data_IF_366918224063
#
_entry.id   IF_366918224063
#
_cell.length_a   1.000
_cell.length_b   1.000
_cell.length_c   1.000
_cell.angle_alpha   90.00
_cell.angle_beta   90.00
_cell.angle_gamma   90.00
#
_symmetry.space_group_name_H-M   'P 1'
#
loop_
_entity.id
_entity.type
_entity.pdbx_description
1 polymer ?
#
# COMPACT_ATOMS: atom_id res chain seq x y z
N UNK A 1 11.66 18.49 3.47
CA UNK A 1 12.00 17.10 3.31
C UNK A 1 13.41 16.31 3.32
N UNK A 2 13.56 15.11 3.74
CA UNK A 2 14.58 14.87 4.72
C UNK A 2 15.03 13.58 3.76
N UNK A 3 15.75 14.08 2.46
CA UNK A 3 16.45 13.42 1.49
C UNK A 3 17.51 12.02 1.73
N UNK A 4 18.20 11.90 2.85
CA UNK A 4 19.65 11.53 3.92
C UNK A 4 18.46 10.16 4.18
N UNK A 5 17.25 10.73 5.15
CA UNK A 5 16.44 9.73 5.57
C UNK A 5 15.09 8.28 4.72
N UNK A 6 15.43 9.08 3.22
CA UNK A 6 14.46 8.21 2.63
C UNK A 6 15.59 7.48 1.85
N UNK A 7 16.63 7.98 1.53
CA UNK A 7 17.85 7.16 1.15
C UNK A 7 18.26 5.74 2.35
N UNK A 8 18.33 6.35 3.25
CA UNK A 8 18.27 5.01 4.26
C UNK A 8 17.52 4.26 5.09
N UNK A 9 15.93 4.74 4.33
CA UNK A 9 14.54 4.09 3.66
C UNK A 9 15.02 3.08 2.68
N UNK A 10 14.97 3.46 1.73
CA UNK A 10 15.47 2.37 0.58
C UNK A 10 16.44 1.55 0.44
N UNK A 11 17.44 1.91 1.44
CA UNK A 11 18.40 0.37 1.69
C UNK A 11 17.58 -0.37 2.72
N UNK A 12 16.95 0.08 3.73
CA UNK A 12 15.70 -0.95 4.61
C UNK A 12 15.25 -1.54 4.00
N UNK A 13 14.36 -0.63 2.93
CA UNK A 13 13.28 -1.62 2.64
C UNK A 13 13.61 -2.64 1.27
N UNK A 14 15.21 -2.17 0.85
CA UNK A 14 15.44 -3.31 0.02
C UNK A 14 15.86 -4.54 0.32
N UNK A 15 16.54 -4.66 1.59
CA UNK A 15 16.61 -6.05 2.60
C UNK A 15 15.10 -6.52 2.87
N UNK A 16 14.40 -5.79 3.71
CA UNK A 16 12.76 -5.79 3.91
C UNK A 16 12.26 -7.25 2.89
N UNK A 17 11.72 -6.30 2.05
CA UNK A 17 11.76 -7.07 0.73
C UNK A 17 11.96 -8.28 0.24
N UNK A 18 13.22 -8.65 0.29
CA UNK A 18 13.59 -9.77 0.23
C UNK A 18 12.75 -10.99 1.12
N UNK A 19 13.06 -10.51 2.71
CA UNK A 19 12.53 -11.13 3.40
C UNK A 19 10.95 -11.34 3.33
N UNK A 20 10.30 -10.32 3.47
CA UNK A 20 8.70 -9.96 3.15
C UNK A 20 8.38 -11.33 1.55
N UNK A 21 9.19 -11.09 0.78
CA UNK A 21 8.61 -11.95 -0.27
C UNK A 21 9.24 -13.87 -0.62
N UNK A 22 10.40 -14.14 0.30
CA UNK A 22 10.41 -15.23 0.82
C UNK A 22 9.48 -15.77 1.09
N UNK A 23 8.52 -15.14 1.88
CA UNK A 23 7.27 -16.18 2.69
C UNK A 23 6.00 -16.45 1.57
N UNK A 24 6.34 -15.95 0.68
CA UNK A 24 5.10 -15.84 -0.93
C UNK A 24 5.66 -17.18 -1.60
N UNK A 25 4.15 -17.94 -1.88
CA UNK A 25 4.52 -18.84 -3.34
C UNK A 25 4.69 -18.36 -4.47
N UNK A 26 4.36 -19.18 -5.29
CA UNK A 26 4.30 -18.77 -6.71
C UNK A 26 3.13 -17.91 -7.24
N UNK A 27 3.34 -16.08 -6.87
CA UNK A 27 2.51 -15.32 -7.09
C UNK A 27 2.05 -14.99 -8.46
N UNK A 28 3.21 -14.90 -9.49
CA UNK A 28 3.06 -15.29 -10.79
C UNK A 28 1.85 -15.95 -11.43
N UNK A 29 1.94 -17.17 -11.12
CA UNK A 29 0.75 -17.92 -11.44
C UNK A 29 -0.76 -18.02 -10.46
N UNK A 30 -0.48 -17.66 -8.83
CA UNK A 30 -1.52 -16.84 -8.40
C UNK A 30 -2.39 -15.58 -9.35
N UNK A 31 -1.50 -15.11 -9.70
CA UNK A 31 -1.93 -13.71 -10.72
C UNK A 31 -2.52 -14.02 -11.97
N UNK A 32 -1.28 -15.01 -12.50
CA UNK A 32 -2.54 -15.06 -13.77
C UNK A 32 -3.54 -16.13 -13.78
N UNK A 33 -3.54 -17.25 -12.99
CA UNK A 33 -5.14 -17.67 -12.71
C UNK A 33 -6.17 -16.90 -12.19
N UNK A 34 -6.04 -15.86 -12.31
CA UNK A 34 -6.88 -14.42 -11.75
C UNK A 34 -7.09 -14.32 -10.35
N UNK A 35 -5.96 -14.19 -9.62
CA UNK A 35 -5.93 -14.37 -7.46
C UNK A 35 -5.79 -12.78 -8.15
N UNK A 36 -6.07 -12.32 -6.82
CA UNK A 36 -5.75 -11.03 -6.59
C UNK A 36 -5.37 -10.24 -5.02
N UNK A 37 -4.80 -9.47 -4.87
CA UNK A 37 -4.56 -9.03 -3.38
C UNK A 37 -4.92 -8.39 -2.54
N UNK A 38 -6.08 -7.71 -3.94
CA UNK A 38 -6.61 -6.64 -2.88
C UNK A 38 -7.67 -6.90 -2.02
N UNK A 39 -8.20 -6.16 -1.30
CA UNK A 39 -9.42 -5.78 -0.36
C UNK A 39 -10.40 -5.31 -0.80
N UNK A 40 -11.53 -6.01 0.17
CA UNK A 40 -12.88 -5.27 -0.75
C UNK A 40 -12.70 -3.68 -0.07
N UNK A 41 -12.29 -3.29 0.85
CA UNK A 41 -12.35 -1.63 1.29
C UNK A 41 -11.75 -1.04 -0.02
N UNK A 42 -10.29 -1.42 -0.58
CA UNK A 42 -9.86 -0.62 -1.32
C UNK A 42 -10.92 -0.75 -2.99
N UNK A 43 -11.23 -1.98 -3.03
CA UNK A 43 -12.32 -1.77 -3.98
C UNK A 43 -13.58 -0.85 -4.02
N UNK A 44 -14.13 -1.02 -2.92
CA UNK A 44 -15.12 0.26 -2.34
C UNK A 44 -14.69 1.82 -3.12
N UNK A 45 -13.27 2.12 -1.97
CA UNK A 45 -13.08 3.73 -2.17
C UNK A 45 -12.57 3.65 -4.12
N UNK A 46 -11.99 2.60 -4.24
CA UNK A 46 -11.66 2.42 -5.99
C UNK A 46 -12.96 2.74 -6.83
N UNK A 47 -14.31 2.38 -6.30
CA UNK A 47 -15.64 2.80 -6.93
C UNK A 47 -16.07 1.50 -7.68
N UNK A 48 -15.30 -0.07 -7.36
CA UNK A 48 -15.56 -0.75 -8.28
C UNK A 48 -16.51 -1.47 -7.30
N UNK A 49 -17.16 -1.78 -8.63
CA UNK A 49 -19.19 -2.32 -7.83
C UNK A 49 -18.47 -3.69 -7.19
N UNK A 50 -19.80 -4.12 -5.93
CA UNK A 50 -19.27 -5.26 -5.60
C UNK A 50 -19.13 -6.65 -6.30
N UNK A 51 -20.71 -6.93 -7.36
CA UNK A 51 -20.88 -7.57 -8.43
C UNK A 51 -19.11 -7.78 -9.07
N UNK A 52 -18.42 -6.92 -9.41
CA UNK A 52 -17.43 -7.32 -10.05
C UNK A 52 -15.58 -7.37 -9.50
N UNK A 53 -16.11 -7.65 -7.63
CA UNK A 53 -14.97 -7.67 -7.09
C UNK A 53 -14.46 -8.89 -7.26
N UNK A 54 -12.86 -9.48 -7.34
CA UNK A 54 -12.35 -10.41 -7.50
C UNK A 54 -13.05 -11.22 -6.25
N UNK A 55 -12.82 -12.72 -6.74
CA UNK A 55 -13.66 -13.71 -5.28
C UNK A 55 -12.51 -14.03 -4.48
N UNK A 56 -13.09 -14.00 -3.45
CA UNK A 56 -11.91 -13.92 -1.97
C UNK A 56 -11.50 -15.77 -2.23
N UNK A 57 -10.57 -15.88 -2.22
CA UNK A 57 -9.73 -16.99 -1.73
C UNK A 57 -9.10 -17.13 -0.65
N UNK A 58 -9.26 -18.51 -0.23
CA UNK A 58 -8.36 -19.22 1.25
C UNK A 58 -6.66 -18.68 0.76
N UNK A 59 -5.66 -18.39 1.58
CA UNK A 59 -4.74 -18.51 1.80
C UNK A 59 -3.94 -19.82 1.35
N UNK A 60 -3.02 -19.48 0.12
CA UNK A 60 -2.85 -20.39 -0.88
C UNK A 60 -3.88 -21.69 -1.93
N UNK A 61 -5.02 -20.87 -2.14
CA UNK A 61 -6.42 -21.37 -2.75
C UNK A 61 -5.85 -20.32 -4.05
N UNK A 62 -5.72 -21.30 -4.89
CA UNK A 62 -5.38 -21.38 -6.47
C UNK A 62 -6.97 -21.00 -7.18
N UNK A 63 -6.94 -19.61 -7.83
CA UNK A 63 -8.27 -19.37 -8.23
C UNK A 63 -9.10 -20.06 -9.34
N UNK A 64 -10.11 -20.61 -9.75
CA UNK A 64 -10.58 -22.15 -10.05
C UNK A 64 -11.61 -21.29 -11.05
N UNK A 65 -10.87 -21.60 -12.71
CA UNK A 65 -12.07 -21.30 -13.94
C UNK A 65 -10.82 -20.43 -14.81
N UNK A 66 -11.58 -19.46 -16.02
CA UNK A 66 -10.50 -18.57 -16.79
C UNK A 66 -10.72 -17.50 -15.88
N UNK A 67 -9.39 -16.38 -16.44
CA UNK A 67 -8.99 -15.55 -15.89
C UNK A 67 -10.06 -14.44 -16.71
N UNK A 68 -11.22 -13.50 -16.17
CA UNK A 68 -11.20 -12.54 -17.11
C UNK A 68 -10.73 -11.92 -17.84
N UNK A 69 -10.86 -11.44 -19.06
CA UNK A 69 -10.20 -10.29 -19.87
C UNK A 69 -9.90 -8.92 -18.63
N UNK A 70 -8.69 -8.06 -18.84
CA UNK A 70 -8.49 -7.32 -17.96
C UNK A 70 -9.45 -6.21 -18.95
N UNK A 71 -9.00 -6.25 -20.12
CA UNK A 71 -9.80 -5.20 -20.82
C UNK A 71 -11.58 -5.44 -20.91
N UNK A 72 -11.75 -6.04 -20.40
CA UNK A 72 -13.49 -5.51 -20.09
C UNK A 72 -13.45 -5.44 -18.00
N UNK A 73 -12.31 -5.60 -17.38
CA UNK A 73 -12.38 -5.02 -15.71
C UNK A 73 -12.98 -3.63 -15.64
N UNK A 74 -13.36 -3.77 -14.47
CA UNK A 74 -14.41 -2.77 -14.28
C UNK A 74 -13.49 -1.19 -14.15
N UNK A 75 -11.78 -1.10 -13.97
CA UNK A 75 -10.96 -0.29 -14.16
C UNK A 75 -10.44 0.12 -15.67
N UNK A 76 -11.39 -0.67 -16.78
CA UNK A 76 -10.01 -0.56 -18.01
C UNK A 76 -10.89 0.84 -18.75
N UNK A 77 -9.75 1.00 -19.20
CA UNK A 77 -9.39 2.44 -19.56
C UNK A 77 -8.89 3.82 -18.82
N UNK A 78 -8.94 3.17 -17.46
CA UNK A 78 -7.82 4.16 -16.49
C UNK A 78 -6.56 4.50 -16.41
N UNK A 79 -6.09 5.03 -16.76
CA UNK A 79 -4.72 5.52 -16.26
C UNK A 79 -4.71 5.72 -14.80
N UNK A 80 -3.56 4.61 -13.90
CA UNK A 80 -3.78 4.72 -12.80
C UNK A 80 -2.08 4.76 -12.04
N UNK A 81 -1.53 5.57 -11.45
CA UNK A 81 -0.16 5.20 -10.66
C UNK A 81 -0.20 4.87 -8.91
N UNK A 82 0.08 3.87 -8.77
CA UNK A 82 0.21 3.36 -7.73
C UNK A 82 1.62 3.99 -7.37
N UNK A 83 1.65 4.82 -5.98
CA UNK A 83 2.68 5.25 -4.91
C UNK A 83 3.26 4.69 -3.92
N UNK A 84 4.31 4.37 -3.99
CA UNK A 84 4.96 3.52 -3.08
C UNK A 84 4.22 1.98 -3.09
N UNK A 85 4.46 1.49 -4.43
CA UNK A 85 3.82 0.23 -4.72
C UNK A 85 4.43 -1.19 -4.11
N UNK A 86 5.77 -0.95 -3.41
CA UNK A 86 6.52 -2.22 -2.93
C UNK A 86 6.51 -2.86 -4.42
N UNK A 87 6.60 -4.63 -3.89
CA UNK A 87 6.81 -5.78 -5.05
C UNK A 87 5.84 -5.71 -6.03
N UNK A 88 4.60 -4.92 -6.14
CA UNK A 88 3.94 -4.81 -7.21
C UNK A 88 2.88 -5.37 -6.99
N UNK A 89 2.75 -6.16 -5.91
CA UNK A 89 1.36 -7.31 -6.08
C UNK A 89 -0.31 -6.73 -6.37
N UNK A 90 -0.10 -5.20 -5.72
CA UNK A 90 -1.55 -4.79 -5.54
C UNK A 90 -1.68 -4.06 -7.09
N UNK A 91 -0.79 -3.38 -7.20
CA UNK A 91 0.02 -3.09 -8.32
C UNK A 91 -0.68 -3.58 -10.06
N UNK A 92 -0.25 -5.38 -9.70
CA UNK A 92 -0.77 -5.89 -10.94
C UNK A 92 -1.99 -6.32 -10.71
N UNK A 93 -3.01 -6.72 -9.12
CA UNK A 93 -4.24 -6.74 -9.28
C UNK A 93 -5.29 -5.60 -9.53
N UNK A 94 -4.60 -4.64 -9.94
CA UNK A 94 -5.33 -2.94 -10.26
C UNK A 94 -5.06 -3.42 -11.89
N UNK A 95 -4.11 -3.77 -12.61
CA UNK A 95 -3.90 -4.00 -13.94
C UNK A 95 -4.76 -5.22 -14.41
N UNK A 96 -5.27 -6.42 -13.25
CA UNK A 96 -6.14 -7.16 -13.60
C UNK A 96 -7.38 -6.80 -13.63
N UNK A 97 -7.93 -6.01 -12.98
CA UNK A 97 -9.24 -5.43 -13.16
C UNK A 97 -9.16 -4.10 -14.38
N UNK A 98 -8.07 -4.24 -15.70
CA UNK A 98 -8.40 -3.38 -16.27
C UNK A 98 -7.54 -1.75 -16.10
N UNK A 99 -7.40 -1.62 -15.01
CA UNK A 99 -5.93 -0.11 -15.43
C UNK A 99 -5.10 -0.55 -16.27
N UNK A 100 -4.64 1.04 -16.81
CA UNK A 100 -3.12 0.92 -17.13
C UNK A 100 -2.39 1.47 -15.91
N UNK A 101 -1.75 0.80 -16.13
CA UNK A 101 -0.84 1.05 -14.58
C UNK A 101 0.04 1.22 -14.44
N UNK A 102 1.21 2.40 -13.47
CA UNK A 102 2.32 2.74 -13.03
C UNK A 102 2.58 2.31 -11.87
N UNK A 103 3.26 1.72 -11.25
CA UNK A 103 4.03 1.78 -9.72
C UNK A 103 5.20 1.97 -9.60
N UNK A 104 5.84 3.15 -8.71
CA UNK A 104 6.66 4.00 -8.12
C UNK A 104 7.00 3.36 -6.35
N UNK A 105 8.15 2.98 -6.70
CA UNK A 105 9.09 3.00 -5.50
C UNK A 105 10.34 3.29 -5.60
N UNK A 106 10.63 3.70 -4.05
CA UNK A 106 12.12 4.19 -3.86
C UNK A 106 13.12 2.95 -3.81
N UNK A 107 12.48 1.57 -3.42
CA UNK A 107 13.09 0.06 -3.52
C UNK A 107 13.66 -0.28 -4.62
N UNK A 108 15.35 -0.88 -5.04
CA UNK A 108 15.74 -1.19 -6.06
C UNK A 108 15.38 -2.63 -6.10
N UNK A 109 15.36 -3.47 -4.87
CA UNK A 109 14.54 -4.76 -4.97
C UNK A 109 13.52 -4.78 -5.33
N UNK A 110 12.25 -4.05 -4.80
CA UNK A 110 10.73 -4.29 -4.74
C UNK A 110 10.44 -4.14 -6.14
N UNK A 111 11.43 -2.33 -6.74
CA UNK A 111 10.93 -2.69 -8.24
C UNK A 111 11.49 -3.90 -9.46
N UNK A 112 12.61 -4.29 -8.70
CA UNK A 112 12.98 -5.62 -9.90
C UNK A 112 11.90 -6.81 -9.69
N UNK A 113 11.45 -6.85 -8.19
CA UNK A 113 10.30 -8.01 -7.95
C UNK A 113 9.30 -7.77 -8.63
N UNK A 114 8.96 -6.49 -8.47
CA UNK A 114 7.44 -6.13 -9.33
C UNK A 114 7.83 -6.16 -10.48
N UNK A 115 8.55 -6.33 -11.36
CA UNK A 115 8.76 -6.45 -12.98
C UNK A 115 9.11 -7.70 -13.02
N UNK A 116 9.60 -8.49 -12.60
CA UNK A 116 9.95 -10.22 -12.51
C UNK A 116 8.19 -10.75 -12.42
N UNK A 117 7.81 -10.37 -11.33
CA UNK A 117 6.30 -10.69 -11.18
C UNK A 117 5.62 -10.19 -12.34
N UNK A 118 5.45 -9.08 -13.05
CA UNK A 118 4.58 -8.55 -14.10
C UNK A 118 5.43 -9.38 -15.46
N UNK A 119 6.01 -10.01 -15.60
CA UNK A 119 6.66 -10.99 -16.54
C UNK A 119 6.13 -12.11 -16.49
N UNK A 120 6.25 -12.46 -15.58
CA UNK A 120 5.64 -13.85 -15.23
C UNK A 120 4.16 -14.24 -15.14
N UNK A 121 3.31 -13.21 -14.53
CA UNK A 121 2.13 -12.87 -14.47
C UNK A 121 1.49 -12.65 -15.96
N UNK A 122 2.16 -12.24 -16.74
CA UNK A 122 1.76 -11.57 -18.30
C UNK A 122 1.07 -10.36 -18.26
N UNK A 123 0.43 -9.92 -16.79
CA UNK A 123 0.12 -8.53 -16.85
C UNK A 123 0.88 -7.28 -17.21
N UNK A 124 0.38 -7.02 -17.93
CA UNK A 124 1.00 -5.23 -18.39
C UNK A 124 0.78 -4.35 -17.26
N UNK A 125 2.22 -4.02 -16.78
CA UNK A 125 2.29 -2.73 -15.87
C UNK A 125 3.88 -2.33 -16.11
N UNK A 126 3.60 -0.84 -15.19
CA UNK A 126 5.20 -0.37 -15.87
C UNK A 126 5.53 0.01 -14.49
N UNK A 127 7.02 0.24 -13.99
CA UNK A 127 7.40 -0.09 -12.65
C UNK A 127 9.08 0.83 -13.06
N UNK A 128 8.70 1.98 -12.32
CA UNK A 128 9.45 2.80 -12.06
C UNK A 128 10.37 2.70 -10.70
N UNK A 129 12.06 3.32 -10.18
CA UNK A 129 12.42 3.25 -9.20
C UNK A 129 12.89 4.54 -9.47
N UNK A 130 11.64 5.01 -8.29
CA UNK A 130 12.21 6.88 -7.52
C UNK A 130 11.84 6.98 -6.10
N UNK A 131 12.45 7.71 -5.55
CA UNK A 131 12.07 8.99 -4.48
C UNK A 131 10.58 9.46 -4.53
N UNK A 132 9.63 9.36 -4.23
CA UNK A 132 8.00 9.50 -4.69
C UNK A 132 7.99 11.23 -5.03
N UNK A 133 8.62 11.67 -4.18
CA UNK A 133 8.78 13.41 -4.78
C UNK A 133 9.37 13.82 -5.95
N UNK A 134 10.56 12.67 -6.30
CA UNK A 134 11.28 13.07 -7.53
C UNK A 134 10.34 12.53 -8.59
N UNK A 135 9.91 11.55 -8.49
CA UNK A 135 9.13 11.08 -10.03
C UNK A 135 7.61 12.58 -9.56
N UNK A 136 7.27 12.68 -8.65
CA UNK A 136 5.90 13.23 -8.69
C UNK A 136 6.09 14.84 -9.16
N UNK A 137 7.73 15.06 -9.13
CA UNK A 137 8.04 16.57 -9.85
C UNK A 137 8.26 16.82 -11.08
N UNK A 138 9.10 15.34 -11.57
CA UNK A 138 9.42 15.24 -13.32
C UNK A 138 7.85 15.01 -13.64
N UNK A 139 7.01 13.79 -13.16
CA UNK A 139 6.00 13.70 -14.10
C UNK A 139 4.61 14.99 -13.92
N UNK A 140 5.01 15.65 -13.09
CA UNK A 140 3.70 17.30 -12.81
C UNK A 140 4.38 18.23 -13.77
N UNK A 141 5.56 17.67 -14.39
CA UNK A 141 6.32 18.81 -15.38
C UNK A 141 5.83 17.85 -17.22
N UNK A 142 5.65 16.78 -16.80
CA UNK A 142 5.51 16.12 -18.36
C UNK A 142 4.08 15.95 -18.34
N UNK A 143 3.53 16.76 -19.35
CA UNK A 143 1.71 16.63 -19.61
C UNK A 143 1.05 15.17 -20.20
N UNK A 144 2.07 14.61 -20.72
CA UNK A 144 2.10 12.78 -21.04
C UNK A 144 1.91 12.23 -19.67
N UNK A 145 2.38 12.39 -18.44
CA UNK A 145 2.53 11.44 -16.99
C UNK A 145 1.20 12.21 -16.30
N UNK A 146 -0.49 12.32 -16.85
CA UNK A 146 -1.42 12.39 -16.31
C UNK A 146 -2.33 11.49 -15.91
N UNK A 147 -2.74 10.98 -14.65
CA UNK A 147 -3.57 9.80 -14.10
C UNK A 147 -4.82 10.03 -13.90
N UNK A 148 -5.76 9.26 -14.33
CA UNK A 148 -7.36 9.17 -13.76
C UNK A 148 -7.29 8.95 -12.18
N UNK A 149 -6.43 7.96 -11.82
CA UNK A 149 -6.25 7.71 -10.28
C UNK A 149 -5.02 7.80 -9.51
N UNK A 150 -4.69 8.54 -8.63
CA UNK A 150 -3.54 7.98 -7.72
C UNK A 150 -3.55 7.17 -6.55
N UNK A 151 -3.04 6.31 -6.60
CA UNK A 151 -3.47 5.11 -5.48
C UNK A 151 -2.44 4.64 -4.22
N UNK A 152 -2.71 5.10 -3.01
CA UNK A 152 -1.21 4.46 -1.95
C UNK A 152 -2.21 4.03 -0.46
N UNK A 153 -1.51 2.93 -0.57
CA UNK A 153 -1.93 1.76 -0.04
C UNK A 153 -0.74 1.05 1.36
N UNK A 154 -1.47 1.01 2.61
CA UNK A 154 -0.92 0.27 3.63
C UNK A 154 0.76 0.57 3.93
N UNK A 155 0.51 1.65 4.89
CA UNK A 155 2.03 1.99 5.41
C UNK A 155 2.47 2.80 4.58
N UNK A 156 1.92 3.57 3.52
CA UNK A 156 2.83 4.86 2.58
C UNK A 156 3.20 6.19 3.35
N UNK A 157 2.19 6.78 4.08
CA UNK A 157 2.05 7.98 4.66
C UNK A 157 3.08 8.42 5.55
N UNK A 158 3.81 7.22 6.38
CA UNK A 158 4.80 7.08 7.51
C UNK A 158 5.92 7.14 6.85
N UNK A 159 6.57 7.25 6.02
CA UNK A 159 7.16 7.29 5.22
C UNK A 159 7.90 8.56 3.94
N UNK A 160 6.72 9.45 4.27
CA UNK A 160 6.44 10.47 3.65
C UNK A 160 7.35 11.70 4.57
N UNK A 161 8.34 12.80 4.14
CA UNK A 161 9.09 13.37 5.32
C UNK A 161 7.91 14.90 5.55
N UNK A 162 7.40 15.12 3.83
CA UNK A 162 6.83 16.55 3.76
C UNK A 162 5.19 16.13 2.88
N UNK A 163 4.18 15.76 3.87
CA UNK A 163 2.63 15.62 2.86
C UNK A 163 2.50 16.67 2.44
N UNK A 164 2.67 17.69 2.78
CA UNK A 164 1.96 19.22 1.81
C UNK A 164 2.72 19.15 0.76
N UNK A 165 4.07 18.69 0.07
CA UNK A 165 4.77 18.56 -1.30
C UNK A 165 4.40 17.29 -1.91
N UNK A 166 4.25 16.40 -1.20
CA UNK A 166 3.52 15.18 -2.05
C UNK A 166 2.02 15.45 -2.35
N UNK A 167 1.36 16.05 -1.27
CA UNK A 167 -0.02 16.21 -1.93
C UNK A 167 -0.24 16.69 -3.20
N UNK A 168 0.99 18.25 -2.81
CA UNK A 168 0.79 19.02 -3.99
C UNK A 168 1.07 18.00 -5.56
N UNK A 169 2.10 17.45 -5.21
CA UNK A 169 2.55 16.71 -6.54
C UNK A 169 1.28 15.72 -7.05
N UNK A 170 0.90 15.45 -6.01
CA UNK A 170 -0.36 14.01 -6.37
C UNK A 170 -1.69 15.09 -6.83
N UNK A 171 -1.93 16.18 -6.48
CA UNK A 171 -2.97 17.16 -6.88
C UNK A 171 -2.23 17.61 -8.68
N UNK A 172 -0.63 17.25 -8.80
CA UNK A 172 -0.57 18.24 -10.71
C UNK A 172 -0.19 17.23 -11.24
N UNK A 173 -0.45 15.79 -10.97
CA UNK A 173 -0.42 14.86 -11.78
C UNK A 173 -1.84 13.97 -12.22
N UNK A 174 -3.00 14.18 -11.12
CA UNK A 174 -3.99 14.02 -11.21
C UNK A 174 -4.56 14.90 -12.78
N UNK A 175 -5.13 14.33 -13.66
CA UNK A 175 -6.33 14.82 -13.87
C UNK A 175 -7.58 15.56 -13.86
N UNK A 176 -7.97 16.90 -14.26
CA UNK A 176 -9.07 17.28 -14.22
C UNK A 176 -10.13 16.25 -13.48
N UNK A 177 -11.07 16.40 -12.56
CA UNK A 177 -11.77 14.76 -12.04
C UNK A 177 -10.91 13.52 -11.98
N UNK A 178 -10.07 13.47 -12.25
CA UNK A 178 -9.54 12.18 -11.37
C UNK A 178 -9.13 12.06 -9.63
N UNK A 179 -8.87 11.14 -9.47
CA UNK A 179 -8.57 11.18 -7.69
C UNK A 179 -7.98 10.70 -6.77
N UNK A 180 -7.72 11.07 -5.69
CA UNK A 180 -6.25 10.36 -4.90
C UNK A 180 -7.16 9.20 -4.26
N UNK A 181 -7.03 7.81 -4.15
CA UNK A 181 -7.10 7.02 -3.29
C UNK A 181 -6.25 6.84 -2.10
N UNK A 182 -6.20 6.61 -0.84
CA UNK A 182 -5.52 6.37 -0.31
C UNK A 182 -6.30 5.44 1.10
N UNK A 183 -5.40 4.05 1.41
CA UNK A 183 -6.27 3.40 2.28
C UNK A 183 -4.79 2.92 3.37
N UNK A 184 -4.93 3.17 4.65
CA UNK A 184 -4.01 3.59 5.22
C UNK A 184 -4.01 3.02 6.58
N UNK A 185 -3.10 2.14 7.26
CA UNK A 185 -3.13 2.06 9.22
C UNK A 185 -3.23 3.24 9.81
N UNK A 186 -4.35 3.34 10.82
CA UNK A 186 -4.51 4.46 11.22
C UNK A 186 -3.68 4.83 12.66
N UNK A 187 -3.13 6.22 12.25
CA UNK A 187 -1.61 6.21 13.54
C UNK A 187 -2.04 6.46 14.77
N UNK A 188 -3.49 6.21 15.17
CA UNK A 188 -3.67 6.22 16.42
C UNK A 188 -3.28 4.77 17.41
N UNK A 189 -3.62 3.82 16.01
CA UNK A 189 -2.57 2.73 16.03
C UNK A 189 -1.26 2.08 16.84
N UNK A 190 -0.72 3.01 15.77
CA UNK A 190 0.75 3.23 16.03
C UNK A 190 1.56 4.06 17.13
N UNK A 191 0.43 4.84 17.99
CA UNK A 191 0.94 5.16 19.61
C UNK A 191 1.04 3.73 20.95
N UNK A 192 0.64 2.22 19.67
CA UNK A 192 1.05 1.57 21.12
C UNK A 192 2.00 0.73 20.35
N UNK A 193 2.55 0.03 21.46
CA UNK A 193 3.90 -1.41 20.81
C UNK A 193 3.14 -3.00 20.55
N UNK A 194 3.85 -3.67 19.84
CA UNK A 194 3.00 -5.06 19.04
C UNK A 194 2.28 -5.53 20.68
N UNK A 195 3.18 -5.54 21.57
CA UNK A 195 2.12 -6.27 23.43
C UNK A 195 1.05 -5.05 23.36
N UNK A 196 0.24 -4.08 22.62
CA UNK A 196 -0.47 -3.38 22.94
C UNK A 196 -0.55 -2.34 24.46
N UNK A 197 0.66 -2.20 24.58
CA UNK A 197 0.71 -0.79 25.56
C UNK A 197 1.24 0.68 24.74
N UNK A 198 0.65 1.58 25.75
CA UNK A 198 0.73 2.83 25.33
C UNK A 198 2.18 3.23 25.42
N UNK A 199 2.95 3.62 23.80
CA UNK A 199 4.54 3.64 23.70
C UNK A 199 5.22 4.58 22.91
N UNK A 200 4.65 4.95 21.95
CA UNK A 200 4.83 6.13 21.34
C UNK A 200 3.64 7.65 21.47
N UNK A 201 4.20 8.93 21.02
CA UNK A 201 3.38 9.95 20.80
C UNK A 201 2.59 10.13 19.53
N UNK A 202 1.48 10.03 19.70
CA UNK A 202 0.36 10.11 18.43
C UNK A 202 0.83 11.41 18.19
N UNK A 203 1.26 12.88 18.34
CA UNK A 203 1.64 14.20 17.92
C UNK A 203 3.26 14.18 17.85
N UNK A 204 3.38 13.91 16.84
CA UNK A 204 4.83 14.45 15.74
C UNK A 204 5.32 15.53 16.23
N UNK A 205 6.15 15.74 17.21
CA UNK A 205 6.64 17.70 17.38
C UNK A 205 7.66 17.32 16.21
N UNK A 206 7.38 17.14 14.81
CA UNK A 206 8.37 17.70 13.49
C UNK A 206 9.56 16.62 13.40
N UNK A 207 9.63 15.27 14.15
CA UNK A 207 11.35 14.71 13.81
C UNK A 207 10.45 13.52 12.91
N UNK A 208 11.52 12.81 12.53
CA UNK A 208 11.33 11.48 12.37
C UNK A 208 11.76 10.44 13.68
N UNK A 209 10.43 9.57 13.80
CA UNK A 209 10.85 8.42 14.26
C UNK A 209 11.61 7.45 13.85
N UNK A 210 13.43 7.16 14.92
CA UNK A 210 14.45 6.03 13.90
C UNK A 210 14.12 4.94 14.75
N UNK A 211 14.28 3.63 14.09
CA UNK A 211 13.83 2.26 14.26
C UNK A 211 15.33 1.82 13.97
N UNK A 212 16.49 1.53 14.97
CA UNK A 212 17.73 1.26 14.80
C UNK A 212 17.66 -0.29 14.29
N UNK A 213 16.87 -1.03 14.28
CA UNK A 213 16.55 -2.31 13.97
C UNK A 213 16.35 -2.40 12.27
N UNK A 214 15.60 -1.27 11.83
CA UNK A 214 15.05 -1.37 10.13
C UNK A 214 13.60 -1.53 10.09
N UNK A 215 13.61 -1.80 9.07
CA UNK A 215 11.74 -2.82 8.63
C UNK A 215 11.94 -3.93 8.92
N UNK A 216 11.09 -4.34 9.89
CA UNK A 216 10.82 -5.69 9.94
C UNK A 216 10.19 -6.49 9.30
N UNK A 217 10.19 -7.92 9.54
CA UNK A 217 9.55 -8.90 8.88
C UNK A 217 8.00 -8.78 9.15
N UNK A 218 7.14 -7.89 8.86
CA UNK A 218 5.45 -7.99 8.96
C UNK A 218 4.80 -9.00 7.95
N UNK A 219 5.26 -9.57 7.15
CA UNK A 219 4.95 -10.76 6.16
C UNK A 219 4.98 -11.53 7.31
N UNK A 220 6.08 -12.29 7.31
CA UNK A 220 6.67 -13.64 8.32
C UNK A 220 5.65 -13.11 9.50
N UNK A 221 5.52 -12.16 10.42
CA UNK A 221 4.55 -12.30 11.38
C UNK A 221 2.80 -12.40 11.93
N UNK A 222 2.76 -11.88 10.08
CA UNK A 222 1.19 -11.62 9.88
C UNK A 222 0.66 -13.44 9.32
N UNK A 223 1.70 -13.79 8.66
CA UNK A 223 1.47 -15.05 8.07
C UNK A 223 1.18 -15.70 6.65
N UNK A 224 -0.24 -16.14 6.70
CA UNK A 224 -1.19 -16.43 5.71
C UNK A 224 -2.00 -15.77 5.29
N UNK A 225 -1.93 -14.35 5.73
CA UNK A 225 -2.85 -13.42 5.61
C UNK A 225 -2.54 -12.73 4.64
N UNK A 226 -0.89 -11.94 4.35
CA UNK A 226 -0.52 -11.24 3.56
C UNK A 226 -0.17 -12.15 2.75
N UNK A 227 0.24 -13.58 2.55
CA UNK A 227 0.08 -14.31 1.32
C UNK A 227 -0.70 -14.96 0.74
N UNK A 228 -2.10 -14.50 0.14
CA UNK A 228 -3.12 -15.22 -0.40
C UNK A 228 -2.28 -16.17 -1.77
N UNK A 229 -1.48 -15.84 -2.32
CA UNK A 229 -0.59 -17.23 -3.28
C UNK A 229 0.03 -18.07 -2.56
N UNK A 230 -0.07 -18.16 -1.01
CA UNK A 230 0.08 -19.20 -0.07
C UNK A 230 1.56 -18.67 0.61
N UNK A 231 1.43 -19.78 2.27
CA UNK A 231 2.15 -19.39 2.77
C UNK A 231 3.47 -20.45 2.56
N UNK A 232 4.63 -19.56 2.84
CA UNK A 232 6.15 -20.59 3.40
C UNK A 232 6.88 -20.19 4.56
N UNK A 233 7.60 -20.75 5.13
CA UNK A 233 7.97 -20.53 5.94
C UNK A 233 9.35 -19.26 5.95
N UNK A 234 9.83 -19.04 4.93
CA UNK A 234 10.77 -17.84 4.07
C UNK A 234 12.58 -17.88 5.10
N UNK A 235 12.61 -16.56 5.14
CA UNK A 235 13.37 -16.27 5.96
C UNK A 235 13.31 -15.95 7.36
N UNK A 236 13.65 -16.93 8.22
CA UNK A 236 13.62 -16.98 9.38
C UNK A 236 14.62 -16.03 10.75
N UNK A 237 13.99 -15.44 11.89
CA UNK A 237 14.75 -14.68 12.46
C UNK A 237 15.43 -13.57 11.47
N UNK A 238 14.65 -13.14 10.91
CA UNK A 238 15.39 -11.62 9.64
C UNK A 238 15.30 -10.77 10.89
N UNK A 239 17.02 -9.94 10.64
CA UNK A 239 17.23 -8.75 10.99
C UNK A 239 17.66 -8.11 10.09
N UNK A 240 17.22 -6.29 10.28
CA UNK A 240 17.41 -5.35 9.28
C UNK A 240 18.46 -4.60 9.89
N UNK A 241 19.80 -5.06 9.73
CA UNK A 241 20.99 -3.77 9.92
C UNK A 241 20.57 -2.54 9.73
N UNK A 242 19.91 -2.03 8.96
CA UNK A 242 19.88 -1.19 8.11
C UNK A 242 18.68 -0.19 8.83
N UNK A 243 18.83 0.67 9.55
CA UNK A 243 18.10 2.13 10.32
C UNK A 243 16.68 2.06 9.11
N UNK A 244 16.02 2.57 9.90
CA UNK A 244 14.48 3.26 9.18
C UNK A 244 14.25 4.75 9.98
N UNK A 245 13.62 5.26 9.47
CA UNK A 245 12.98 6.74 9.44
C UNK A 245 11.30 6.84 8.80
N UNK A 246 10.58 6.97 10.36
CA UNK A 246 9.17 7.15 10.01
C UNK A 246 8.40 8.46 10.69
N UNK A 247 8.07 9.02 9.71
CA UNK A 247 7.43 10.48 10.18
C UNK A 247 5.90 10.30 10.69
N UNK A 248 5.87 10.16 11.65
CA UNK A 248 4.22 10.56 12.33
C UNK A 248 3.58 11.43 11.60
N UNK A 249 2.33 10.90 11.28
CA UNK A 249 1.39 12.08 10.50
C UNK A 249 -0.02 11.89 11.37
N UNK A 250 -1.21 12.83 11.90
CA UNK A 250 -1.77 12.74 12.50
C UNK A 250 -3.11 12.74 11.26
N UNK A 251 -4.49 11.47 11.21
CA UNK A 251 -5.18 11.95 10.29
C UNK A 251 -5.60 13.56 9.76
N UNK A 252 -5.68 14.26 10.35
CA UNK A 252 -5.77 15.98 10.65
C UNK A 252 -4.60 16.54 9.78
N UNK A 253 -3.50 15.81 9.84
CA UNK A 253 -2.35 16.52 9.01
C UNK A 253 -2.17 15.76 7.42
N UNK A 254 -2.42 14.47 7.22
CA UNK A 254 -2.55 13.95 6.08
C UNK A 254 -3.92 14.43 5.14
N UNK A 255 -5.29 14.88 6.18
CA UNK A 255 -6.61 15.65 5.34
C UNK A 255 -6.53 17.03 4.80
N UNK A 256 -5.56 18.07 6.09
CA UNK A 256 -5.28 19.50 5.69
C UNK A 256 -4.51 19.54 4.21
N UNK A 257 -3.09 18.52 4.41
CA UNK A 257 -2.15 18.53 3.63
C UNK A 257 -3.16 18.40 1.87
N UNK A 258 -3.79 17.13 1.83
CA UNK A 258 -4.90 17.18 0.82
C UNK A 258 -5.70 17.92 0.66
N UNK A 259 -6.46 18.92 1.43
CA UNK A 259 -7.09 20.04 1.28
C UNK A 259 -6.27 21.23 0.69
N UNK A 260 -5.44 21.54 1.08
CA UNK A 260 -4.50 22.70 0.56
C UNK A 260 -4.41 22.04 -0.50
N UNK A 261 -3.77 21.48 -1.11
CA UNK A 261 -3.04 21.41 -2.25
C UNK A 261 -4.18 21.28 -3.33
N UNK A 262 -5.61 21.39 -2.96
CA UNK A 262 -6.50 21.88 -4.15
C UNK A 262 -7.22 20.68 -4.13
N UNK A 263 -7.40 19.91 -3.65
CA UNK A 263 -8.15 17.82 -3.91
C UNK A 263 -9.29 18.66 -2.69
N UNK A 264 -10.77 18.11 -3.37
CA UNK A 264 -12.11 18.00 -2.57
C UNK A 264 -11.75 16.53 -1.79
N UNK A 265 -12.05 16.67 -0.71
CA UNK A 265 -12.49 14.85 -0.03
C UNK A 265 -14.04 14.88 -0.38
N UNK A 266 -14.12 13.54 -0.84
CA UNK A 266 -15.27 13.34 -0.68
C UNK A 266 -15.75 11.93 0.02
N UNK A 267 -14.93 11.36 0.67
CA UNK A 267 -14.89 10.25 1.62
C UNK A 267 -13.83 9.87 2.71
N UNK A 268 -14.16 10.03 3.40
CA UNK A 268 -13.56 9.70 4.66
C UNK A 268 -13.99 8.47 5.49
N UNK A 269 -13.34 7.20 5.78
CA UNK A 269 -13.72 5.82 6.24
C UNK A 269 -12.95 5.77 7.59
N UNK A 270 -13.30 4.77 8.55
CA UNK A 270 -12.70 4.33 9.42
C UNK A 270 -12.65 2.84 10.00
N UNK A 271 -11.60 1.91 10.21
CA UNK A 271 -11.88 0.67 10.11
C UNK A 271 -11.12 -0.17 11.67
N UNK A 272 -12.27 -0.84 11.87
CA UNK A 272 -11.91 -1.57 13.56
C UNK A 272 -10.94 -2.99 13.12
N UNK A 273 -10.33 -2.90 12.28
CA UNK A 273 -9.75 -3.81 11.76
C UNK A 273 -8.30 -3.86 11.03
N UNK A 274 -7.62 -4.42 10.72
CA UNK A 274 -6.36 -4.37 9.57
C UNK A 274 -6.70 -5.66 8.69
N UNK A 275 -5.96 -4.96 7.09
CA UNK A 275 -6.19 -5.94 5.96
C UNK A 275 -4.44 -6.14 6.29
N UNK A 276 -5.07 -8.02 6.15
CA UNK A 276 -3.85 -9.01 6.13
C UNK A 276 -2.48 -8.79 6.92
N UNK A 277 -2.59 -7.39 7.56
CA UNK A 277 -0.94 -7.64 8.80
C UNK A 277 -2.04 -7.35 9.83
N UNK A 278 -0.37 -8.08 10.75
CA UNK A 278 -1.14 -8.35 12.36
C UNK A 278 -0.12 -7.36 13.09
N UNK A 279 -0.45 -6.16 13.49
CA UNK A 279 -0.20 -5.09 14.21
C UNK A 279 0.30 -5.20 15.60
N UNK A 280 -0.49 -5.88 15.82
CA UNK A 280 -0.44 -6.13 17.84
C UNK A 280 -0.43 -7.99 17.92
N UNK A 281 0.53 -8.19 18.86
CA UNK A 281 0.66 -9.56 19.14
C UNK A 281 -0.75 -10.24 19.42
N UNK A 282 -1.59 -9.98 20.01
CA UNK A 282 -3.05 -10.28 20.94
C UNK A 282 -3.67 -10.52 19.58
N UNK A 283 -3.73 -9.69 18.25
CA UNK A 283 -4.71 -9.33 17.19
C UNK A 283 -5.36 -11.28 16.94
N UNK A 284 -6.81 -11.31 16.49
CA UNK A 284 -7.15 -12.71 16.14
C UNK A 284 -7.39 -12.52 14.96
N UNK A 285 -7.45 -13.24 13.87
CA UNK A 285 -7.71 -13.23 12.34
C UNK A 285 -9.65 -13.26 12.20
N UNK A 286 -9.86 -12.33 11.45
CA UNK A 286 -11.44 -12.60 10.86
C UNK A 286 -11.22 -13.36 9.25
N UNK A 287 -12.58 -13.52 9.04
CA UNK A 287 -12.40 -13.75 7.61
C UNK A 287 -12.27 -13.05 6.61
N UNK A 288 -12.04 -12.97 5.21
CA UNK A 288 -11.17 -12.45 4.29
C UNK A 288 -10.14 -11.98 4.54
N UNK A 289 -9.12 -12.82 5.03
CA UNK A 289 -7.62 -12.38 5.41
C UNK A 289 -7.46 -11.23 6.65
N UNK A 290 -8.30 -10.71 7.40
CA UNK A 290 -8.11 -9.81 7.99
C UNK A 290 -8.12 -10.20 10.09
N UNK A 291 -7.29 -8.22 10.56
CA UNK A 291 -7.58 -8.89 12.21
C UNK A 291 -7.92 -8.09 12.43
N UNK A 292 -8.53 -8.27 13.57
CA UNK A 292 -9.24 -7.57 14.71
C UNK A 292 -8.49 -7.59 16.35
N UNK A 293 -9.05 -6.91 17.05
CA UNK A 293 -8.45 -7.22 18.51
C UNK A 293 -9.47 -7.97 19.06
N UNK A 294 -8.86 -8.56 20.13
CA UNK A 294 -9.42 -9.37 21.18
C UNK A 294 -10.50 -8.40 21.72
N UNK A 295 -11.79 -9.58 21.57
CA UNK A 295 -13.40 -8.90 22.51
C UNK A 295 -13.31 -8.03 23.84
N UNK A 296 -12.13 -8.22 24.11
CA UNK A 296 -11.70 -8.06 25.97
C UNK A 296 -11.51 -6.74 25.62
N UNK A 297 -10.81 -6.08 24.58
CA UNK A 297 -9.99 -5.03 24.16
C UNK A 297 -11.06 -3.80 23.63
N UNK A 298 -10.54 -1.80 24.32
CA UNK A 298 -11.63 -1.04 23.48
C UNK A 298 -11.75 -1.46 22.28
N UNK A 299 -12.79 -1.34 21.21
CA UNK A 299 -12.62 -1.24 19.99
C UNK A 299 -12.27 0.28 19.48
N UNK A 300 -11.49 0.11 18.46
CA UNK A 300 -10.40 1.59 18.19
C UNK A 300 -10.13 1.44 16.62
N UNK A 301 -10.10 2.61 15.89
CA UNK A 301 -9.77 2.52 14.90
C UNK A 301 -8.02 2.00 14.50
N UNK A 302 -8.06 0.97 13.47
CA UNK A 302 -6.77 0.14 13.48
C UNK A 302 -6.77 0.50 11.66
N UNK A 303 -7.76 1.13 10.90
CA UNK A 303 -7.07 1.58 9.53
C UNK A 303 -8.51 3.03 9.45
N UNK A 304 -7.39 3.53 8.42
CA UNK A 304 -8.69 4.39 7.71
C UNK A 304 -8.27 4.76 6.18
N UNK A 305 -9.63 5.34 5.33
CA UNK A 305 -8.99 5.36 4.13
C UNK A 305 -9.67 6.35 3.66
N UNK A 306 -9.59 7.26 2.65
CA UNK A 306 -10.31 8.57 2.15
C UNK A 306 -9.94 8.38 0.58
N UNK A 307 -11.18 9.38 -0.32
CA UNK A 307 -11.20 9.52 -1.69
C UNK A 307 -11.38 11.32 -1.55
N UNK A 308 -10.01 11.22 -2.32
CA UNK A 308 -10.29 12.96 -2.91
C UNK A 308 -9.96 13.33 -4.15
N UNK A 309 -10.97 14.36 -4.44
CA UNK A 309 -10.99 14.35 -6.13
C UNK A 309 -10.34 15.89 -6.59
N UNK A 310 -9.57 15.66 -7.89
CA UNK A 310 -9.33 17.04 -8.57
C UNK A 310 -10.50 17.90 -8.46
N UNK A 311 -10.69 18.87 -8.98
CA UNK A 311 -11.95 19.53 -9.49
C UNK A 311 -11.82 19.76 -10.55
N UNK A 312 -12.95 19.46 -11.42
CA UNK A 312 -12.59 19.96 -13.25
C UNK A 312 -12.05 21.37 -13.95
#
# INVERSE_FOLDING_TARGET
MHRDAHEQNRRSWNLATRAHNSHKRDQAAFLRAGGSTLFPDELELLGVPPAAWPKEHGPGDMPSGPAADPADGPLAGLDLVHLQCNAGQDTLSLARLGARVLGVDISDTAIADAGALAAGSGLPARFVRADVYDWLAAAAADPAERHDVVFSTYGALPWLSDLPTWAAGVAAVLRPGGRLVALEFHPFAFTFDEQFKPAFPYFARGGSVVTPTGIGDYVGASGPTLTPSGWLPGEVEFKNPEPCHEFPWTISGALDAVLRSGLALEQVREYPYTNGCKIFDAMRPLPGRRFELPEDAPAMPLMFGFVARKPA
#
